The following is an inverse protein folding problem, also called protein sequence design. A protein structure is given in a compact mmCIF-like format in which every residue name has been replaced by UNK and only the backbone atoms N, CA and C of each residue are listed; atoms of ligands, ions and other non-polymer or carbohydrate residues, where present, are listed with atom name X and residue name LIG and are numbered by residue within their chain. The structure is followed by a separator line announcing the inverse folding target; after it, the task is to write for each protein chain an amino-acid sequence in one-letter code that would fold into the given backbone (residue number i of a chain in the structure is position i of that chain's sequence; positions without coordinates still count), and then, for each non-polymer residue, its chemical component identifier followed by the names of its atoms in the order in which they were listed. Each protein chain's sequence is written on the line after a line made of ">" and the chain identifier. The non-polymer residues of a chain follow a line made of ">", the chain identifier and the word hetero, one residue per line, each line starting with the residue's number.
data_IF_042418853016
#
_entry.id   IF_042418853016
#
_cell.length_a   1.000
_cell.length_b   1.000
_cell.length_c   1.000
_cell.angle_alpha   90.00
_cell.angle_beta   90.00
_cell.angle_gamma   90.00
#
_symmetry.space_group_name_H-M   'P 1'
#
loop_
_entity.id
_entity.type
_entity.pdbx_description
1 polymer ?
#
# COMPACT_ATOMS: atom_id res chain seq x y z
N UNK A 1 -67.45 42.68 -61.48
CA UNK A 1 -67.07 43.81 -62.59
C UNK A 1 -66.49 43.33 -63.27
N UNK A 2 -66.60 42.32 -64.63
CA UNK A 2 -67.13 43.11 -65.96
C UNK A 2 -65.61 42.19 -66.45
N UNK A 3 -66.03 41.03 -67.13
CA UNK A 3 -66.06 41.03 -68.97
C UNK A 3 -64.82 41.46 -69.72
N UNK A 4 -64.06 40.47 -70.49
CA UNK A 4 -65.17 40.68 -71.78
C UNK A 4 -64.12 39.60 -72.71
N UNK A 5 -64.50 38.47 -73.30
CA UNK A 5 -65.17 38.01 -74.50
C UNK A 5 -63.59 38.33 -75.68
N UNK A 6 -63.93 37.21 -76.37
CA UNK A 6 -64.22 36.87 -77.74
C UNK A 6 -62.60 36.86 -78.79
N UNK A 7 -62.29 35.92 -79.57
CA UNK A 7 -62.37 35.94 -80.75
C UNK A 7 -61.90 34.52 -80.93
N UNK A 8 -62.37 33.87 -81.71
CA UNK A 8 -62.66 32.97 -82.78
C UNK A 8 -61.49 33.02 -84.05
N UNK A 9 -60.12 32.05 -84.38
CA UNK A 9 -60.54 32.07 -85.95
C UNK A 9 -60.04 30.75 -86.12
N UNK A 10 -60.35 30.54 -87.52
CA UNK A 10 -60.56 28.84 -87.85
C UNK A 10 -60.23 29.30 -88.96
N UNK A 11 -59.54 28.21 -90.26
CA UNK A 11 -58.77 27.42 -90.37
C UNK A 11 -57.99 27.22 -91.53
N UNK A 12 -57.25 25.94 -91.47
CA UNK A 12 -56.93 25.37 -93.09
C UNK A 12 -56.15 23.97 -92.92
N UNK A 13 -56.69 22.96 -93.65
CA UNK A 13 -55.79 21.94 -93.59
C UNK A 13 -54.45 21.74 -93.86
N UNK A 14 -53.67 21.06 -93.33
CA UNK A 14 -52.53 20.44 -94.05
C UNK A 14 -52.38 18.89 -94.16
N UNK A 15 -52.11 18.73 -94.95
CA UNK A 15 -51.56 17.56 -95.75
C UNK A 15 -50.81 16.16 -95.06
N UNK A 16 -50.99 16.05 -93.94
CA UNK A 16 -50.09 14.87 -93.12
C UNK A 16 -51.21 13.57 -92.66
N UNK A 17 -52.16 13.60 -93.29
CA UNK A 17 -53.00 12.55 -92.66
C UNK A 17 -53.02 11.33 -93.82
N UNK A 18 -52.66 11.21 -94.53
CA UNK A 18 -52.82 9.51 -95.72
C UNK A 18 -51.42 8.64 -95.43
N UNK A 19 -50.93 8.64 -94.48
CA UNK A 19 -49.72 7.47 -94.02
C UNK A 19 -50.08 6.61 -92.57
N UNK A 20 -51.08 7.20 -91.68
CA UNK A 20 -51.34 6.56 -90.27
C UNK A 20 -52.32 5.50 -90.72
N UNK A 21 -52.93 5.15 -91.64
CA UNK A 21 -53.91 3.55 -91.30
C UNK A 21 -53.48 2.45 -91.37
N UNK A 22 -52.20 2.19 -92.03
CA UNK A 22 -51.85 0.81 -92.17
C UNK A 22 -50.70 0.10 -91.05
N UNK A 23 -51.01 1.22 -89.54
CA UNK A 23 -49.84 0.18 -88.76
C UNK A 23 -50.82 -0.25 -87.67
N UNK A 24 -51.88 0.35 -87.86
CA UNK A 24 -53.39 0.00 -86.93
C UNK A 24 -53.36 -1.71 -86.70
N UNK A 25 -53.47 -2.29 -87.69
CA UNK A 25 -53.72 -3.48 -87.85
C UNK A 25 -52.72 -4.68 -87.46
N UNK A 26 -51.45 -4.05 -87.45
CA UNK A 26 -50.58 -5.24 -86.99
C UNK A 26 -49.77 -4.72 -85.61
N UNK A 27 -50.72 -4.08 -84.78
CA UNK A 27 -50.46 -3.60 -83.12
C UNK A 27 -49.42 -4.88 -82.23
N UNK A 28 -50.32 -6.62 -82.49
CA UNK A 28 -49.81 -6.72 -81.28
C UNK A 28 -48.79 -6.85 -81.90
N UNK A 29 -48.08 -7.57 -83.66
CA UNK A 29 -46.74 -8.18 -83.86
C UNK A 29 -45.53 -7.49 -83.79
N UNK A 30 -46.37 -6.07 -83.97
CA UNK A 30 -44.89 -4.78 -83.51
C UNK A 30 -44.44 -4.58 -82.38
N UNK A 31 -46.11 -5.14 -81.38
CA UNK A 31 -45.40 -4.89 -80.05
C UNK A 31 -44.85 -5.72 -79.66
N UNK A 32 -44.75 -7.18 -80.16
CA UNK A 32 -44.11 -8.41 -79.52
C UNK A 32 -42.40 -8.34 -80.36
N UNK A 33 -42.24 -7.58 -80.98
CA UNK A 33 -40.70 -7.35 -81.45
C UNK A 33 -40.14 -6.32 -80.84
N UNK A 34 -41.32 -5.54 -80.23
CA UNK A 34 -40.65 -4.35 -79.69
C UNK A 34 -40.11 -4.56 -78.12
N UNK A 35 -40.81 -5.64 -77.44
CA UNK A 35 -40.60 -6.37 -76.15
C UNK A 35 -39.43 -6.95 -76.77
N UNK A 36 -39.35 -8.17 -77.83
CA UNK A 36 -38.18 -8.94 -77.45
C UNK A 36 -36.69 -8.09 -77.93
N UNK A 37 -36.82 -7.30 -78.68
CA UNK A 37 -36.03 -6.42 -78.63
C UNK A 37 -35.56 -5.29 -77.58
N UNK A 38 -36.19 -5.22 -76.78
CA UNK A 38 -36.09 -4.80 -75.50
C UNK A 38 -35.36 -5.60 -74.54
N UNK A 39 -36.01 -6.48 -74.33
CA UNK A 39 -35.87 -8.12 -73.30
C UNK A 39 -34.43 -8.39 -73.99
N UNK A 40 -33.61 -8.35 -75.63
CA UNK A 40 -32.38 -8.91 -76.09
C UNK A 40 -31.75 -7.33 -75.78
N UNK A 41 -31.94 -6.61 -75.65
CA UNK A 41 -30.89 -5.25 -75.68
C UNK A 41 -30.79 -5.09 -74.03
N UNK A 42 -31.99 -5.61 -73.53
CA UNK A 42 -31.98 -5.97 -71.30
C UNK A 42 -30.61 -6.99 -71.07
N UNK A 43 -30.97 -7.91 -71.85
CA UNK A 43 -30.14 -9.21 -71.77
C UNK A 43 -28.60 -9.04 -72.45
N UNK A 44 -28.39 -8.33 -73.13
CA UNK A 44 -27.08 -7.92 -74.25
C UNK A 44 -26.22 -7.15 -73.08
N UNK A 45 -27.16 -6.06 -72.66
CA UNK A 45 -26.48 -4.95 -71.50
C UNK A 45 -26.32 -5.45 -70.48
N UNK A 46 -27.32 -6.59 -69.69
CA UNK A 46 -26.57 -7.12 -68.57
C UNK A 46 -25.42 -8.49 -68.45
N UNK A 47 -25.03 -8.65 -70.00
CA UNK A 47 -24.19 -9.68 -70.51
C UNK A 47 -22.95 -8.89 -70.83
N UNK A 48 -23.18 -7.46 -71.11
CA UNK A 48 -21.76 -6.76 -71.48
C UNK A 48 -21.29 -5.88 -70.62
N UNK A 49 -22.25 -5.64 -69.21
CA UNK A 49 -22.17 -4.36 -68.48
C UNK A 49 -20.70 -5.59 -67.27
N UNK A 50 -21.51 -6.92 -67.22
CA UNK A 50 -20.58 -7.96 -66.14
C UNK A 50 -21.32 -7.46 -65.16
N UNK A 51 -21.26 -8.06 -64.03
CA UNK A 51 -21.70 -8.13 -62.36
C UNK A 51 -20.78 -6.86 -62.31
N UNK A 52 -21.38 -6.02 -61.40
CA UNK A 52 -20.86 -4.47 -60.60
C UNK A 52 -19.85 -5.50 -59.61
N UNK A 53 -18.58 -5.66 -59.62
CA UNK A 53 -17.35 -5.96 -58.60
C UNK A 53 -17.42 -4.59 -57.55
N UNK A 54 -17.49 -4.93 -56.05
CA UNK A 54 -16.92 -3.49 -55.32
C UNK A 54 -15.55 -4.02 -55.42
N UNK A 55 -14.15 -3.52 -55.91
CA UNK A 55 -13.15 -3.35 -55.84
C UNK A 55 -12.25 -2.36 -54.88
N UNK A 56 -12.36 -3.17 -54.02
CA UNK A 56 -11.22 -2.64 -52.84
C UNK A 56 -9.61 -2.31 -53.35
N UNK A 57 -9.54 -0.85 -52.77
CA UNK A 57 -7.95 -0.50 -53.21
C UNK A 57 -7.05 -1.39 -52.16
N UNK A 58 -6.45 -2.36 -52.46
CA UNK A 58 -4.94 -2.78 -51.72
C UNK A 58 -4.55 -1.71 -51.37
N UNK A 59 -4.43 -1.55 -49.92
CA UNK A 59 -3.23 -0.60 -49.26
C UNK A 59 -1.76 -1.38 -48.44
N UNK A 60 -0.91 -1.41 -48.17
CA UNK A 60 0.20 -1.53 -47.29
C UNK A 60 -0.02 -1.18 -46.13
N UNK A 61 -0.20 -1.69 -44.69
CA UNK A 61 -0.25 -1.08 -43.72
C UNK A 61 0.07 -1.77 -42.39
N UNK A 62 0.18 -0.91 -41.53
CA UNK A 62 0.70 -1.49 -40.54
C UNK A 62 -0.68 -2.49 -40.04
N UNK A 63 -1.16 -3.87 -39.46
CA UNK A 63 -1.94 -4.26 -38.89
C UNK A 63 -1.41 -4.62 -37.18
N UNK A 64 -2.59 -3.89 -36.37
CA UNK A 64 -2.39 -4.24 -35.21
C UNK A 64 -3.39 -5.08 -34.60
N UNK A 65 -3.36 -6.38 -34.07
CA UNK A 65 -4.89 -7.05 -33.38
C UNK A 65 -4.72 -6.95 -32.13
N UNK A 66 -5.39 -6.88 -31.76
CA UNK A 66 -6.03 -5.84 -30.13
C UNK A 66 -7.06 -6.93 -29.73
N UNK A 67 -7.20 -7.20 -28.65
CA UNK A 67 -7.92 -7.75 -27.58
C UNK A 67 -9.01 -6.59 -26.46
N UNK A 68 -10.17 -6.35 -27.10
CA UNK A 68 -11.00 -5.40 -26.43
C UNK A 68 -11.44 -5.98 -25.48
N UNK A 69 -11.26 -5.09 -24.47
CA UNK A 69 -11.96 -5.59 -23.03
C UNK A 69 -12.07 -4.30 -22.14
N UNK A 70 -13.66 -4.74 -21.08
CA UNK A 70 -13.46 -3.49 -20.21
C UNK A 70 -13.36 -3.92 -18.86
N UNK A 71 -12.91 -3.26 -18.06
CA UNK A 71 -12.46 -3.16 -16.84
C UNK A 71 -12.38 -2.68 -16.04
N UNK A 72 -11.90 -2.41 -14.66
CA UNK A 72 -12.23 -1.16 -13.68
C UNK A 72 -10.55 -0.83 -12.87
N UNK A 73 -10.45 0.33 -12.73
CA UNK A 73 -9.29 0.92 -11.77
C UNK A 73 -9.08 0.70 -10.89
N UNK A 74 -8.40 0.10 -10.11
CA UNK A 74 -7.98 -0.91 -8.61
C UNK A 74 -6.41 -0.28 -8.33
N UNK A 75 -6.17 0.12 -6.88
CA UNK A 75 -5.33 0.18 -6.40
C UNK A 75 -5.17 -1.18 -5.45
N UNK A 76 -3.67 -1.43 -5.83
CA UNK A 76 -3.45 -2.79 -5.54
C UNK A 76 -3.78 -3.29 -4.32
N UNK A 77 -3.91 -2.62 -3.22
CA UNK A 77 -4.96 -2.70 -1.79
C UNK A 77 -4.67 -1.31 -1.43
N UNK A 78 -6.02 -1.54 -0.30
CA UNK A 78 -6.57 -0.36 0.25
C UNK A 78 -5.96 -0.66 1.70
N UNK A 79 -5.32 0.43 2.23
CA UNK A 79 -4.63 0.00 3.88
C UNK A 79 -6.01 0.65 4.77
N UNK A 80 -6.61 -0.47 5.11
CA UNK A 80 -7.44 -0.06 6.74
C UNK A 80 -6.68 0.12 7.54
N UNK A 81 -6.72 1.71 8.44
CA UNK A 81 -6.11 2.22 9.46
C UNK A 81 -7.02 2.03 10.42
N UNK A 82 -6.75 1.53 11.69
CA UNK A 82 -7.45 0.86 12.66
C UNK A 82 -6.77 1.35 14.09
N UNK A 83 -7.82 1.41 15.12
CA UNK A 83 -7.14 1.69 16.55
C UNK A 83 -6.60 0.59 16.65
N UNK A 84 -5.60 0.84 17.40
CA UNK A 84 -4.38 -0.44 18.33
C UNK A 84 -4.86 -0.28 19.42
N UNK A 85 -5.73 0.25 19.97
CA UNK A 85 -6.36 0.80 21.87
C UNK A 85 -7.57 1.03 21.81
N UNK A 86 -7.84 1.07 23.10
CA UNK A 86 -9.42 1.66 22.98
C UNK A 86 -9.83 3.10 23.60
N UNK A 87 -10.11 3.86 23.17
CA UNK A 87 -10.33 5.05 23.61
C UNK A 87 -11.56 6.31 23.41
N UNK A 88 -11.86 7.52 23.64
CA UNK A 88 -12.48 7.86 22.69
C UNK A 88 -11.95 9.25 22.15
N UNK A 89 -12.42 9.48 20.25
CA UNK A 89 -11.88 10.17 19.68
C UNK A 89 -11.56 11.71 20.27
N UNK A 90 -10.48 12.45 20.18
CA UNK A 90 -10.37 13.78 20.43
C UNK A 90 -11.07 14.64 19.60
N UNK A 91 -9.89 14.29 18.46
CA UNK A 91 -10.40 15.30 17.25
C UNK A 91 -9.79 13.96 16.17
N UNK A 92 -10.91 14.41 14.61
CA UNK A 92 -10.19 13.87 13.47
C UNK A 92 -9.81 15.24 12.75
N UNK A 93 -8.56 14.74 12.35
CA UNK A 93 -7.96 16.13 11.69
C UNK A 93 -8.15 16.12 9.50
N UNK A 94 -8.83 15.17 9.19
CA UNK A 94 -8.68 15.20 7.93
C UNK A 94 -9.85 14.63 7.71
N UNK A 95 -10.48 14.64 6.11
CA UNK A 95 -11.46 14.45 5.14
C UNK A 95 -11.76 13.47 4.17
N UNK A 96 -12.44 12.39 3.83
CA UNK A 96 -12.82 12.21 2.84
C UNK A 96 -12.32 12.65 1.43
N UNK A 97 -11.94 12.20 0.92
CA UNK A 97 -11.26 12.70 -0.35
C UNK A 97 -9.60 13.16 -0.52
N UNK A 98 -9.45 13.72 0.72
CA UNK A 98 -7.91 14.72 0.88
C UNK A 98 -6.67 13.85 0.84
N UNK A 99 -5.98 14.44 0.28
CA UNK A 99 -4.43 13.72 0.13
C UNK A 99 -3.91 13.72 1.29
N UNK A 100 -3.40 12.43 2.08
CA UNK A 100 -2.72 12.82 3.51
C UNK A 100 -1.09 12.20 2.71
N UNK A 101 0.24 12.43 3.43
CA UNK A 101 1.33 12.01 3.50
C UNK A 101 1.58 11.07 5.01
N UNK A 102 2.51 10.64 3.92
CA UNK A 102 3.50 9.59 5.66
C UNK A 102 3.53 9.92 6.72
N UNK A 103 3.29 10.07 7.54
CA UNK A 103 3.37 10.22 9.27
C UNK A 103 2.54 11.69 9.07
N UNK A 104 1.29 11.80 8.65
CA UNK A 104 0.37 12.91 8.41
C UNK A 104 -0.44 12.57 9.99
N UNK A 105 -0.52 12.85 10.93
CA UNK A 105 -1.85 13.05 11.93
C UNK A 105 -3.15 12.78 11.42
N UNK A 106 -3.68 11.60 11.57
CA UNK A 106 -5.09 11.58 11.11
C UNK A 106 -6.07 11.49 12.17
N UNK A 107 -5.80 10.96 13.12
CA UNK A 107 -7.03 10.50 14.60
C UNK A 107 -6.17 11.39 15.48
N UNK A 108 -6.59 11.68 16.47
CA UNK A 108 -6.38 12.02 17.46
C UNK A 108 -7.47 11.19 19.04
N UNK A 109 -6.88 10.59 19.59
CA UNK A 109 -7.56 9.94 20.30
C UNK A 109 -7.48 10.24 21.92
N UNK A 110 -8.43 10.30 22.90
CA UNK A 110 -8.07 10.35 24.41
C UNK A 110 -7.08 10.25 24.54
N UNK A 111 -5.93 10.74 25.53
CA UNK A 111 -4.58 10.31 25.44
C UNK A 111 -4.27 10.85 27.13
N UNK A 112 -4.91 11.42 28.27
CA UNK A 112 -4.68 11.89 29.56
C UNK A 112 -4.13 10.91 30.24
N UNK A 113 -4.91 9.44 30.39
CA UNK A 113 -4.38 8.37 30.99
C UNK A 113 -3.18 7.77 30.83
N UNK A 114 -2.80 7.61 29.40
CA UNK A 114 -1.74 6.96 28.98
C UNK A 114 -0.23 8.28 29.60
N UNK A 115 -0.62 9.20 28.85
CA UNK A 115 0.00 10.56 29.71
C UNK A 115 0.46 10.10 30.93
N UNK A 116 -0.45 10.33 31.71
CA UNK A 116 -0.47 10.07 33.28
C UNK A 116 0.63 8.36 33.92
N UNK A 117 0.46 7.60 32.97
CA UNK A 117 1.42 6.27 32.64
C UNK A 117 2.57 6.49 32.40
N UNK A 118 2.88 7.46 31.40
CA UNK A 118 4.31 7.50 30.90
C UNK A 118 4.91 8.38 32.14
N UNK A 119 4.52 9.70 32.97
CA UNK A 119 5.01 10.30 34.12
C UNK A 119 4.84 9.07 34.77
N UNK A 120 4.21 8.33 35.54
CA UNK A 120 4.49 7.10 36.49
C UNK A 120 5.59 6.42 35.92
N UNK A 121 5.85 6.49 34.92
CA UNK A 121 6.99 5.14 34.29
C UNK A 121 8.27 5.90 34.66
N UNK A 122 8.38 7.09 34.22
CA UNK A 122 9.41 8.28 34.14
C UNK A 122 9.72 8.59 35.35
N UNK A 123 9.06 8.38 36.81
CA UNK A 123 9.10 8.37 38.07
C UNK A 123 10.23 7.41 38.56
N UNK A 124 9.54 6.28 38.34
CA UNK A 124 10.31 4.81 38.50
C UNK A 124 11.49 4.43 37.51
N UNK A 125 11.56 5.04 37.19
CA UNK A 125 12.96 5.20 36.11
C UNK A 125 13.64 5.81 37.20
N UNK A 126 13.85 7.38 37.25
CA UNK A 126 14.27 8.20 37.92
C UNK A 126 14.74 7.44 39.32
N UNK A 127 13.50 7.12 40.17
CA UNK A 127 14.36 6.50 40.95
C UNK A 127 15.13 5.25 41.32
N UNK A 128 14.96 4.38 40.33
CA UNK A 128 15.83 3.37 40.05
C UNK A 128 17.32 3.75 39.57
N UNK A 129 16.98 4.99 38.82
CA UNK A 129 18.38 5.84 38.57
C UNK A 129 19.29 6.08 39.63
N UNK A 130 18.54 6.56 40.93
CA UNK A 130 18.93 7.29 42.08
C UNK A 130 19.29 6.19 42.88
N UNK A 131 18.95 4.96 42.63
CA UNK A 131 19.26 3.98 43.47
C UNK A 131 20.98 3.02 43.14
N UNK A 132 21.34 3.21 41.80
CA UNK A 132 22.39 2.88 41.31
C UNK A 132 23.33 4.06 41.49
N UNK A 133 22.93 5.20 41.58
CA UNK A 133 23.97 6.23 41.55
C UNK A 133 24.00 5.96 43.50
N UNK A 134 23.01 5.95 44.37
CA UNK A 134 23.45 5.85 45.72
C UNK A 134 24.31 4.66 45.81
N UNK A 135 24.61 3.13 45.27
CA UNK A 135 25.49 2.29 45.26
C UNK A 135 26.93 2.70 44.72
N UNK A 136 27.02 3.62 43.54
CA UNK A 136 28.35 3.94 43.22
C UNK A 136 28.60 5.44 44.09
N UNK A 137 27.86 6.20 45.05
CA UNK A 137 28.49 7.38 45.43
C UNK A 137 28.48 7.69 46.56
N UNK A 138 28.03 6.69 47.29
CA UNK A 138 27.91 6.41 48.81
C UNK A 138 28.20 4.74 49.17
N UNK A 139 27.39 3.69 48.79
CA UNK A 139 27.61 2.74 49.37
C UNK A 139 29.28 1.89 49.40
N UNK A 140 29.21 2.06 47.72
CA UNK A 140 31.01 1.44 47.14
C UNK A 140 31.66 1.68 48.13
N UNK A 141 32.01 3.44 48.32
CA UNK A 141 33.01 3.88 48.92
C UNK A 141 33.07 3.51 50.39
N UNK A 142 32.00 3.47 50.83
CA UNK A 142 31.48 3.58 51.96
C UNK A 142 32.18 2.58 52.57
N UNK A 143 32.06 1.15 51.80
CA UNK A 143 32.49 -0.57 51.60
C UNK A 143 34.51 -0.42 51.56
N UNK A 144 34.56 0.18 50.83
CA UNK A 144 35.96 0.72 50.63
C UNK A 144 36.70 1.26 51.61
N UNK A 145 36.37 1.90 52.22
CA UNK A 145 36.93 2.75 53.00
C UNK A 145 36.75 1.74 54.89
N UNK A 146 35.62 1.21 54.87
CA UNK A 146 35.61 0.19 55.96
C UNK A 146 36.10 -1.15 55.92
N UNK A 147 36.88 -1.52 54.40
CA UNK A 147 38.04 -2.56 54.15
C UNK A 147 39.12 -1.97 54.73
N UNK A 148 39.14 -0.57 54.15
CA UNK A 148 40.73 -0.18 54.24
C UNK A 148 41.12 -0.33 56.37
N UNK A 149 39.82 0.05 56.71
CA UNK A 149 39.60 -0.19 58.31
C UNK A 149 39.99 -1.17 58.66
N UNK A 150 39.48 -2.07 58.23
CA UNK A 150 39.96 -3.95 58.35
C UNK A 150 40.96 -3.91 58.34
N UNK A 151 41.65 -4.26 56.96
CA UNK A 151 43.21 -3.89 56.94
C UNK A 151 43.71 -3.35 57.84
N UNK A 152 43.63 -2.08 58.06
CA UNK A 152 44.80 -1.75 59.20
C UNK A 152 44.59 -2.27 60.95
N UNK A 153 43.69 -2.92 61.26
CA UNK A 153 43.21 -3.58 62.40
C UNK A 153 44.05 -4.82 62.11
N UNK A 154 43.92 -5.61 61.13
CA UNK A 154 44.45 -6.91 60.94
C UNK A 154 46.12 -6.42 60.93
N UNK A 155 46.77 -5.81 60.55
CA UNK A 155 47.92 -5.53 60.36
C UNK A 155 48.77 -5.49 61.68
N UNK A 156 47.68 -4.70 62.69
CA UNK A 156 47.89 -4.09 64.20
C UNK A 156 48.11 -5.42 65.01
N UNK A 157 47.13 -6.38 64.37
CA UNK A 157 46.72 -7.66 65.19
C UNK A 157 47.77 -8.76 64.48
N UNK A 158 48.40 -8.80 63.65
CA UNK A 158 49.40 -9.34 62.55
C UNK A 158 50.84 -9.29 63.84
N UNK A 159 51.22 -8.20 63.86
CA UNK A 159 52.40 -7.27 64.51
C UNK A 159 52.30 -7.80 66.35
N UNK A 160 51.22 -7.62 67.17
CA UNK A 160 50.83 -8.26 68.08
C UNK A 160 50.99 -9.68 68.00
N UNK A 161 50.54 -10.68 67.39
CA UNK A 161 50.96 -11.53 67.43
C UNK A 161 52.52 -12.14 67.38
N UNK A 162 52.97 -11.42 66.16
CA UNK A 162 54.60 -11.74 66.09
C UNK A 162 54.85 -11.56 67.29
N UNK A 163 54.91 -10.45 67.73
CA UNK A 163 55.79 -9.93 69.66
C UNK A 163 55.78 -10.95 70.32
N UNK A 164 54.30 -11.41 70.71
CA UNK A 164 53.85 -12.53 71.40
C UNK A 164 54.04 -13.68 71.32
N UNK A 165 54.68 -14.23 69.90
CA UNK A 165 54.99 -15.46 69.52
C UNK A 165 56.96 -15.43 69.89
N UNK A 166 57.40 -14.20 69.83
CA UNK A 166 58.86 -14.23 69.42
C UNK A 166 58.84 -14.04 71.27
N UNK A 167 57.95 -13.64 72.03
CA UNK A 167 58.17 -13.56 73.48
C UNK A 167 57.59 -14.90 74.62
N UNK A 168 56.41 -15.92 73.75
CA UNK A 168 56.17 -16.87 73.85
C UNK A 168 57.88 -18.17 73.68
N UNK A 169 58.43 -17.73 72.15
CA UNK A 169 59.03 -18.87 72.06
C UNK A 169 60.49 -18.45 72.57
N UNK A 170 60.91 -17.01 73.75
CA UNK A 170 62.38 -17.29 74.03
C UNK A 170 62.03 -17.37 75.95
N UNK A 171 60.68 -17.69 75.93
CA UNK A 171 60.35 -18.29 77.65
C UNK A 171 59.73 -17.06 78.47
N UNK A 172 59.54 -15.58 77.43
CA UNK A 172 59.07 -14.62 78.34
C UNK A 172 57.88 -14.46 78.46
N UNK A 173 56.82 -15.29 77.40
CA UNK A 173 56.17 -14.67 77.28
C UNK A 173 54.81 -15.55 77.98
N UNK A 174 53.96 -15.87 78.39
CA UNK A 174 52.67 -16.54 79.34
C UNK A 174 51.42 -17.12 78.28
N UNK A 175 51.54 -18.28 77.89
CA UNK A 175 50.28 -19.35 76.91
C UNK A 175 49.28 -18.38 76.48
N UNK A 176 48.63 -18.01 77.80
CA UNK A 176 47.58 -17.03 77.78
C UNK A 176 47.98 -15.59 76.87
N UNK A 177 48.83 -14.89 76.74
CA UNK A 177 49.03 -14.22 76.12
C UNK A 177 48.84 -13.54 74.17
N UNK A 178 49.42 -15.02 73.91
CA UNK A 178 49.95 -15.64 72.57
C UNK A 178 48.34 -16.55 72.38
N UNK A 179 47.49 -17.12 73.06
CA UNK A 179 46.29 -17.67 72.86
C UNK A 179 45.07 -16.04 72.72
N UNK A 180 45.14 -15.24 73.28
CA UNK A 180 44.72 -13.95 72.99
C UNK A 180 45.03 -12.83 71.95
N UNK A 181 46.02 -13.04 71.14
CA UNK A 181 47.10 -12.91 70.56
C UNK A 181 46.48 -13.33 69.25
N UNK A 182 46.40 -14.58 68.99
CA UNK A 182 45.92 -15.56 68.49
C UNK A 182 44.27 -15.18 67.47
N UNK A 183 43.43 -15.44 68.95
CA UNK A 183 42.49 -14.88 68.94
C UNK A 183 41.71 -13.77 67.88
N UNK A 184 42.41 -12.57 68.43
CA UNK A 184 42.69 -11.23 68.52
C UNK A 184 42.77 -10.97 66.53
N UNK A 185 44.32 -11.97 66.26
CA UNK A 185 44.08 -12.08 64.64
C UNK A 185 43.31 -12.58 64.34
N UNK A 186 42.58 -14.02 64.49
CA UNK A 186 41.62 -14.52 63.76
C UNK A 186 40.22 -13.66 63.37
N UNK A 187 39.88 -13.03 64.47
CA UNK A 187 38.93 -11.90 64.74
C UNK A 187 39.16 -11.12 63.39
N UNK A 188 40.45 -10.19 63.77
CA UNK A 188 40.74 -8.90 62.62
C UNK A 188 40.48 -10.17 61.01
N UNK A 189 41.26 -11.20 60.83
CA UNK A 189 41.48 -11.79 59.26
C UNK A 189 39.73 -11.77 59.41
N UNK A 190 38.57 -12.04 59.90
CA UNK A 190 37.24 -12.55 60.03
C UNK A 190 36.74 -11.09 59.10
N UNK A 191 37.32 -10.24 60.05
CA UNK A 191 36.45 -8.58 60.15
C UNK A 191 36.78 -8.38 58.26
N UNK A 192 38.45 -8.22 58.07
CA UNK A 192 38.78 -8.13 56.56
C UNK A 192 37.88 -8.88 55.68
N UNK A 193 37.90 -10.30 55.77
CA UNK A 193 37.01 -10.74 54.85
C UNK A 193 35.70 -10.65 54.43
N UNK A 194 35.16 -10.23 55.71
CA UNK A 194 33.56 -9.73 55.79
C UNK A 194 33.48 -8.17 55.12
N UNK A 195 34.78 -7.29 54.85
CA UNK A 195 34.51 -6.02 54.72
C UNK A 195 34.90 -6.49 52.79
N UNK A 196 35.70 -7.25 52.71
CA UNK A 196 36.02 -8.10 50.81
C UNK A 196 35.04 -8.07 50.75
N UNK A 197 34.45 -8.80 51.06
CA UNK A 197 32.89 -9.02 50.42
C UNK A 197 31.65 -8.25 50.42
N UNK A 198 31.50 -7.22 51.42
CA UNK A 198 31.07 -6.31 51.10
C UNK A 198 31.12 -5.44 49.88
N UNK A 199 32.50 -5.10 49.63
CA UNK A 199 32.93 -4.43 48.67
C UNK A 199 32.81 -5.04 47.02
N UNK A 200 32.80 -6.71 47.13
CA UNK A 200 32.56 -7.06 46.09
C UNK A 200 30.71 -7.63 46.05
N UNK A 201 30.15 -7.37 46.49
CA UNK A 201 28.47 -6.89 46.50
C UNK A 201 28.47 -5.22 45.99
N UNK A 202 29.05 -4.83 46.08
CA UNK A 202 28.70 -3.50 45.87
C UNK A 202 29.47 -2.90 44.61
N UNK A 203 30.38 -3.78 44.35
CA UNK A 203 31.11 -3.14 43.35
C UNK A 203 30.30 -3.56 42.00
N UNK A 204 30.82 -3.14 40.52
CA UNK A 204 29.80 -3.22 39.50
C UNK A 204 30.39 -5.22 39.09
N UNK A 205 29.09 -5.79 39.01
CA UNK A 205 29.24 -7.20 38.82
C UNK A 205 28.59 -7.57 40.09
N UNK A 206 28.81 -6.83 41.33
CA UNK A 206 28.48 -7.50 42.25
C UNK A 206 27.12 -7.76 42.84
N UNK A 207 26.51 -8.65 43.14
CA UNK A 207 24.65 -8.51 43.28
C UNK A 207 24.28 -7.52 43.62
N UNK A 208 24.24 -6.53 44.59
CA UNK A 208 23.24 -5.45 44.86
C UNK A 208 23.54 -4.47 43.54
N UNK A 209 24.68 -4.47 43.62
CA UNK A 209 24.61 -3.36 41.80
C UNK A 209 24.23 -3.91 40.79
N UNK A 210 24.55 -5.14 40.23
CA UNK A 210 23.89 -6.16 39.37
C UNK A 210 21.91 -6.02 39.55
N UNK A 211 21.81 -6.20 41.11
CA UNK A 211 19.92 -6.19 41.34
C UNK A 211 19.65 -4.78 41.00
N UNK A 212 20.57 -3.62 41.19
CA UNK A 212 19.48 -2.12 41.07
C UNK A 212 19.82 -1.95 39.50
N UNK A 213 20.83 -2.51 38.31
CA UNK A 213 21.02 -2.14 37.36
C UNK A 213 19.43 -2.87 36.55
N UNK A 214 19.60 -4.21 37.38
CA UNK A 214 18.39 -4.76 36.64
C UNK A 214 17.42 -4.29 36.99
N UNK A 215 16.65 -3.34 38.00
CA UNK A 215 15.95 -2.60 38.81
C UNK A 215 15.49 -1.49 37.56
N UNK A 216 16.76 -0.83 37.03
CA UNK A 216 16.74 0.18 36.13
C UNK A 216 15.90 -0.17 35.05
N UNK A 217 17.13 -1.28 34.25
CA UNK A 217 16.42 -1.83 32.98
C UNK A 217 14.80 -2.31 32.89
N UNK A 218 14.49 -2.95 33.94
CA UNK A 218 12.83 -3.17 34.23
C UNK A 218 12.22 -1.64 34.13
N UNK A 219 12.53 -0.75 34.62
CA UNK A 219 11.80 0.41 34.77
C UNK A 219 12.02 1.08 33.36
N UNK A 220 12.98 0.89 32.72
CA UNK A 220 12.84 1.77 31.07
C UNK A 220 12.25 0.75 30.26
N UNK A 221 12.38 -0.32 30.30
CA UNK A 221 11.56 -1.62 29.35
C UNK A 221 9.93 -0.66 30.15
N UNK A 222 9.52 -0.59 31.07
CA UNK A 222 8.47 -0.48 31.56
C UNK A 222 7.77 1.34 30.96
N UNK A 223 8.79 1.83 30.75
CA UNK A 223 8.84 3.16 30.33
C UNK A 223 8.24 3.23 29.15
N UNK A 224 8.93 2.47 28.27
CA UNK A 224 9.31 2.47 26.41
C UNK A 224 7.68 1.79 26.00
N UNK A 225 6.99 0.67 27.18
CA UNK A 225 6.08 0.20 26.65
C UNK A 225 5.06 1.55 27.25
N UNK A 226 4.57 1.98 28.48
CA UNK A 226 3.98 3.18 28.34
C UNK A 226 3.95 4.38 27.51
N UNK A 227 5.35 4.63 26.57
CA UNK A 227 5.81 5.77 25.54
C UNK A 227 4.66 4.91 24.29
N UNK A 228 5.54 3.58 24.17
CA UNK A 228 4.77 3.34 22.78
C UNK A 228 3.13 3.04 22.61
N UNK A 229 2.48 2.77 24.01
CA UNK A 229 1.14 2.91 24.05
C UNK A 229 0.37 4.29 23.88
N UNK A 230 1.35 5.09 24.49
CA UNK A 230 0.79 6.68 24.51
C UNK A 230 0.82 6.97 22.67
N UNK A 231 2.04 6.54 22.35
CA UNK A 231 2.30 6.81 20.64
C UNK A 231 0.57 6.26 19.93
N UNK A 232 0.07 5.04 20.67
CA UNK A 232 -0.98 4.73 19.59
C UNK A 232 -2.42 5.69 19.93
N UNK A 233 -2.25 6.77 20.55
CA UNK A 233 -3.03 7.65 21.13
C UNK A 233 -3.31 8.59 19.60
N UNK A 234 -1.95 8.53 18.66
CA UNK A 234 -1.57 8.91 17.70
C UNK A 234 -2.15 8.50 16.13
N UNK A 235 -3.18 8.26 15.57
CA UNK A 235 -3.21 7.58 14.68
C UNK A 235 -2.95 8.24 13.00
N UNK A 236 -1.59 7.53 12.78
CA UNK A 236 -1.05 8.60 11.32
C UNK A 236 -1.18 7.78 10.30
N UNK A 237 -1.27 8.36 8.89
CA UNK A 237 -0.40 7.47 7.78
C UNK A 237 0.43 6.86 7.32
N UNK A 238 0.50 5.63 7.15
CA UNK A 238 1.13 4.79 7.48
C UNK A 238 1.88 4.76 5.71
N UNK A 239 1.35 6.06 4.48
CA UNK A 239 2.40 6.21 3.58
C UNK A 239 1.16 7.20 3.01
N UNK A 240 1.83 7.76 1.64
CA UNK A 240 0.86 8.96 0.92
C UNK A 240 -0.32 8.42 0.41
N UNK A 241 -1.18 8.99 0.05
CA UNK A 241 -2.45 8.23 -0.46
C UNK A 241 -3.37 8.99 -0.61
N UNK A 242 -4.67 9.04 -1.19
CA UNK A 242 -5.87 9.68 -1.22
C UNK A 242 -7.12 9.10 0.22
N UNK A 243 -7.47 9.73 0.89
CA UNK A 243 -8.95 8.98 2.07
C UNK A 243 -9.80 8.79 1.42
N UNK A 244 -10.31 7.45 1.69
CA UNK A 244 -11.38 7.20 0.36
C UNK A 244 -12.31 7.14 1.50
N UNK A 245 -12.38 6.67 3.32
CA UNK A 245 -14.05 6.66 3.58
C UNK A 245 -13.45 6.94 5.26
N UNK A 246 -14.30 7.78 6.10
CA UNK A 246 -13.75 8.40 7.21
C UNK A 246 -15.05 7.70 7.87
N UNK A 247 -14.80 6.61 8.83
CA UNK A 247 -16.06 5.51 9.66
C UNK A 247 -16.28 6.16 11.33
N UNK A 248 -14.98 7.13 11.47
CA UNK A 248 -15.09 7.79 12.61
C UNK A 248 -15.29 9.41 12.70
N UNK A 249 -16.10 9.88 13.99
CA UNK A 249 -16.26 10.93 14.48
C UNK A 249 -16.08 11.51 15.68
N UNK A 250 -15.41 12.87 15.80
CA UNK A 250 -14.63 13.29 17.41
C UNK A 250 -16.13 12.87 18.39
N UNK A 251 -15.59 11.98 18.98
CA UNK A 251 -16.66 11.76 20.73
C UNK A 251 -16.88 10.12 20.45
N UNK A 252 -16.32 9.19 19.12
CA UNK A 252 -16.21 8.24 19.13
C UNK A 252 -16.18 7.27 19.77
N UNK A 253 -16.45 6.20 20.34
CA UNK A 253 -15.76 4.86 21.11
C UNK A 253 -14.71 4.42 20.36
N UNK A 254 -13.42 4.27 19.86
CA UNK A 254 -12.81 3.29 19.24
C UNK A 254 -12.71 2.36 19.98
N UNK A 255 -12.23 0.64 19.08
CA UNK A 255 -11.96 -0.21 19.91
C UNK A 255 -10.97 -0.94 18.68
N UNK A 256 -9.56 -1.35 18.96
CA UNK A 256 -8.85 -2.20 18.40
C UNK A 256 -9.18 -3.40 17.60
N UNK A 257 -9.05 -3.14 15.96
CA UNK A 257 -9.25 -3.94 14.86
C UNK A 257 -10.54 -3.54 14.03
N UNK A 258 -11.31 -2.46 14.51
CA UNK A 258 -12.09 -1.90 13.82
C UNK A 258 -11.04 -0.35 12.77
N UNK A 259 -11.91 -0.66 11.66
CA UNK A 259 -11.46 0.22 10.43
C UNK A 259 -12.34 1.29 10.83
N UNK A 260 -11.30 2.49 11.28
CA UNK A 260 -11.63 4.09 11.45
C UNK A 260 -11.46 4.33 10.21
N UNK A 261 -10.29 4.50 9.36
CA UNK A 261 -10.56 5.24 7.67
C UNK A 261 -9.91 4.24 6.61
N UNK A 262 -9.56 3.88 5.31
CA UNK A 262 -9.73 3.63 4.74
C UNK A 262 -8.62 4.78 3.49
N UNK A 263 -7.24 4.39 3.14
CA UNK A 263 -6.67 4.73 2.44
C UNK A 263 -6.34 4.25 1.52
N UNK A 264 -6.00 4.69 0.30
CA UNK A 264 -6.02 4.59 -1.09
C UNK A 264 -4.63 4.96 -1.19
N UNK A 265 -3.83 4.09 -1.78
CA UNK A 265 -1.83 4.54 -1.37
C UNK A 265 -2.12 5.22 -3.00
N UNK A 266 -0.73 6.19 -3.13
CA UNK A 266 -0.87 6.91 -4.26
C UNK A 266 0.48 6.03 -5.61
N UNK A 267 0.38 6.00 -6.48
CA UNK A 267 1.06 5.93 -7.41
C UNK A 267 1.58 4.55 -7.76
N UNK A 268 0.29 3.56 -6.99
CA UNK A 268 0.43 2.14 -7.66
C UNK A 268 -1.38 2.28 -8.21
N UNK A 269 -1.47 2.50 -9.46
CA UNK A 269 -2.50 2.23 -10.21
C UNK A 269 -2.63 0.94 -11.07
N UNK A 270 -3.09 0.55 -11.12
CA UNK A 270 -3.67 -1.06 -11.91
C UNK A 270 -5.17 -0.91 -12.72
N UNK A 271 -4.82 -2.05 -13.97
CA UNK A 271 -6.40 -1.91 -14.46
C UNK A 271 -6.94 -3.88 -14.38
N UNK A 272 -7.94 -3.81 -13.40
CA UNK A 272 -8.25 -5.52 -13.81
C UNK A 272 -9.54 -5.65 -14.24
N UNK A 273 -9.39 -6.48 -15.32
CA UNK A 273 -9.87 -6.42 -16.53
C UNK A 273 -10.17 -8.28 -16.36
N UNK A 274 -11.81 -8.57 -16.55
CA UNK A 274 -12.05 -10.00 -16.78
C UNK A 274 -12.31 -9.96 -18.57
N UNK A 275 -11.03 -11.19 -19.04
CA UNK A 275 -11.31 -11.36 -20.46
C UNK A 275 -11.51 -13.18 -20.91
N UNK A 276 -12.52 -12.95 -21.49
CA UNK A 276 -13.07 -14.43 -22.00
C UNK A 276 -11.88 -15.09 -22.18
N UNK A 277 -11.80 -16.60 -21.39
CA UNK A 277 -10.86 -17.89 -21.86
C UNK A 277 -10.49 -18.39 -22.93
N UNK A 278 -11.41 -17.91 -24.36
CA UNK A 278 -10.86 -18.00 -25.41
C UNK A 278 -9.52 -17.07 -25.95
N UNK A 279 -9.47 -16.35 -25.24
CA UNK A 279 -8.43 -15.23 -25.89
C UNK A 279 -7.04 -15.02 -25.03
N UNK A 280 -7.14 -16.24 -23.92
CA UNK A 280 -6.02 -16.13 -22.98
C UNK A 280 -4.79 -16.80 -23.62
N UNK A 281 -5.28 -17.61 -25.11
CA UNK A 281 -3.84 -18.25 -26.16
C UNK A 281 -3.45 -16.61 -26.11
N UNK A 282 -3.98 -15.61 -26.71
CA UNK A 282 -2.92 -14.27 -26.90
C UNK A 282 -2.26 -13.30 -26.39
N UNK A 283 -2.67 -14.02 -24.91
CA UNK A 283 -1.86 -12.83 -24.33
C UNK A 283 -0.70 -13.49 -23.62
N UNK A 284 0.23 -12.20 -23.07
CA UNK A 284 1.13 -12.68 -22.40
C UNK A 284 1.66 -11.55 -21.72
N UNK A 285 2.41 -11.88 -20.86
CA UNK A 285 2.98 -10.65 -19.63
C UNK A 285 4.00 -9.65 -20.61
N UNK A 286 3.67 -8.81 -20.39
CA UNK A 286 4.73 -7.42 -20.82
C UNK A 286 3.60 -7.19 -22.17
N UNK A 287 2.85 -7.31 -22.62
CA UNK A 287 2.12 -6.91 -23.70
C UNK A 287 1.54 -5.23 -23.35
N UNK A 288 1.95 -4.37 -24.41
CA UNK A 288 1.19 -3.11 -24.10
C UNK A 288 -0.15 -2.86 -24.62
N UNK A 289 -0.68 -2.29 -23.52
CA UNK A 289 -2.10 -2.04 -23.89
C UNK A 289 -2.40 -0.64 -23.81
N UNK A 290 -3.25 -0.16 -24.58
CA UNK A 290 -4.05 1.39 -24.80
C UNK A 290 -5.16 1.13 -23.94
N UNK A 291 -5.32 2.20 -22.92
CA UNK A 291 -6.87 2.13 -21.94
C UNK A 291 -7.27 3.57 -21.86
N UNK A 292 -8.73 3.85 -22.52
CA UNK A 292 -9.30 5.00 -22.16
C UNK A 292 -10.26 5.10 -21.01
N UNK A 293 -10.51 5.43 -19.68
CA UNK A 293 -11.35 6.00 -19.08
C UNK A 293 -12.94 5.81 -19.56
N UNK A 294 -13.95 5.57 -19.41
CA UNK A 294 -15.56 5.48 -19.81
C UNK A 294 -15.97 7.39 -19.56
N UNK A 295 -15.13 7.60 -18.64
CA UNK A 295 -15.54 8.97 -18.42
C UNK A 295 -14.60 10.31 -19.29
N UNK A 296 -13.55 9.89 -19.66
CA UNK A 296 -12.55 10.65 -20.41
C UNK A 296 -12.38 9.85 -21.77
N UNK A 297 -12.81 9.54 -22.51
CA UNK A 297 -12.90 8.22 -23.65
C UNK A 297 -11.95 9.01 -24.92
N UNK A 298 -12.16 10.13 -24.74
CA UNK A 298 -10.73 11.31 -25.64
C UNK A 298 -9.50 10.72 -25.24
N UNK A 299 -9.31 10.91 -24.08
CA UNK A 299 -7.96 10.68 -23.00
C UNK A 299 -7.63 9.46 -23.23
N UNK A 300 -6.26 8.83 -23.79
CA UNK A 300 -5.82 7.74 -23.84
C UNK A 300 -4.46 7.20 -23.05
N UNK A 301 -4.42 6.23 -22.07
CA UNK A 301 -2.73 6.38 -21.13
C UNK A 301 -2.61 4.87 -21.25
N UNK A 302 -1.30 4.51 -21.03
CA UNK A 302 -0.62 3.11 -21.46
C UNK A 302 -0.63 2.49 -20.69
N UNK A 303 -0.93 1.22 -20.42
CA UNK A 303 -0.86 0.35 -19.49
C UNK A 303 0.52 -1.14 -19.81
N UNK A 304 0.67 -1.59 -19.10
CA UNK A 304 1.19 -3.38 -19.54
C UNK A 304 0.42 -4.35 -18.53
N UNK A 305 0.65 -5.33 -19.60
CA UNK A 305 0.18 -6.93 -18.82
C UNK A 305 1.00 -6.97 -17.83
N UNK A 306 1.03 -6.95 -16.95
CA UNK A 306 1.90 -7.39 -15.00
C UNK A 306 1.47 -9.04 -14.95
N UNK A 307 -0.24 -9.50 -14.73
CA UNK A 307 -0.67 -10.45 -14.43
C UNK A 307 -1.53 -11.22 -15.20
N UNK A 308 -1.80 -12.27 -15.39
CA UNK A 308 -2.54 -13.49 -15.41
C UNK A 308 -2.84 -14.42 -14.34
N UNK A 309 -3.96 -14.19 -14.25
CA UNK A 309 -4.21 -15.22 -13.01
C UNK A 309 -4.27 -16.59 -13.54
N UNK A 310 -3.96 -17.32 -12.88
CA UNK A 310 -3.71 -18.87 -13.12
C UNK A 310 -5.19 -19.46 -12.68
N UNK A 311 -6.13 -19.30 -12.20
CA UNK A 311 -7.35 -19.33 -12.21
C UNK A 311 -8.04 -19.03 -13.15
N UNK A 312 -9.02 -19.78 -13.94
CA UNK A 312 -10.24 -19.46 -14.35
C UNK A 312 -11.71 -19.23 -13.97
N UNK A 313 -12.44 -18.26 -13.87
CA UNK A 313 -13.63 -18.20 -12.96
C UNK A 313 -14.92 -19.35 -13.88
N UNK A 314 -15.07 -20.20 -13.25
CA UNK A 314 -15.50 -21.16 -14.67
C UNK A 314 -17.24 -20.54 -14.45
N UNK A 315 -18.03 -20.41 -14.04
CA UNK A 315 -19.25 -19.09 -14.03
C UNK A 315 -19.39 -18.33 -14.72
N UNK A 316 -18.11 -17.62 -15.32
CA UNK A 316 -18.08 -16.72 -16.17
C UNK A 316 -17.31 -16.68 -17.33
N UNK A 317 -16.45 -17.67 -17.45
CA UNK A 317 -15.63 -18.33 -18.21
C UNK A 317 -14.64 -17.59 -18.82
N UNK A 318 -14.39 -16.80 -17.56
CA UNK A 318 -13.24 -15.54 -17.66
C UNK A 318 -12.16 -15.82 -16.84
N UNK A 319 -11.05 -14.82 -17.15
CA UNK A 319 -9.70 -15.06 -16.37
C UNK A 319 -9.32 -12.90 -16.17
N UNK A 320 -9.05 -13.70 -14.99
CA UNK A 320 -8.55 -11.77 -14.58
C UNK A 320 -7.07 -11.88 -14.62
N UNK A 321 -7.18 -10.76 -15.73
CA UNK A 321 -6.09 -10.08 -15.87
C UNK A 321 -5.74 -8.37 -15.21
N UNK A 322 -4.17 -8.51 -14.58
CA UNK A 322 -3.82 -6.75 -14.50
C UNK A 322 -3.35 -6.18 -14.93
N UNK A 323 -3.28 -5.25 -15.79
CA UNK A 323 -2.63 -4.10 -16.44
C UNK A 323 -1.87 -3.15 -15.10
N UNK A 324 -0.66 -3.14 -15.39
CA UNK A 324 -0.10 -1.36 -14.47
C UNK A 324 -0.34 -0.44 -15.51
N UNK A 325 -0.77 0.59 -14.83
CA UNK A 325 -0.94 1.62 -15.59
C UNK A 325 0.56 2.80 -15.42
N UNK A 326 1.59 2.60 -16.40
CA UNK A 326 2.88 3.33 -16.34
C UNK A 326 2.90 5.01 -15.70
N UNK A 327 2.06 5.59 -16.38
CA UNK A 327 2.18 6.78 -15.59
C UNK A 327 0.57 7.18 -15.45
N UNK A 328 0.23 6.97 -14.55
CA UNK A 328 -1.30 7.24 -13.95
C UNK A 328 -1.43 8.81 -14.04
N UNK A 329 -2.66 8.86 -14.73
CA UNK A 329 -2.84 10.38 -14.77
C UNK A 329 -4.05 10.91 -14.03
N UNK A 330 -3.84 12.45 -13.07
CA UNK A 330 -4.37 12.55 -12.13
C UNK A 330 -5.86 12.48 -12.30
N UNK A 331 -6.09 12.58 -13.45
CA UNK A 331 -7.99 12.32 -13.13
C UNK A 331 -8.32 10.96 -13.43
N UNK A 332 -8.07 10.05 -12.85
CA UNK A 332 -8.18 8.73 -12.91
C UNK A 332 -8.59 8.75 -11.25
N UNK A 333 -10.06 8.10 -11.04
CA UNK A 333 -10.49 7.08 -9.79
C UNK A 333 -10.16 5.98 -10.06
N UNK A 334 -10.38 5.58 -8.30
CA UNK A 334 -10.25 4.04 -8.11
C UNK A 334 -11.93 3.67 -8.30
N UNK A 335 -12.22 2.34 -8.64
CA UNK A 335 -13.25 1.93 -9.17
C UNK A 335 -13.71 2.04 -10.44
N UNK A 336 -12.99 3.48 -11.04
CA UNK A 336 -13.38 4.17 -12.65
C UNK A 336 -13.59 2.82 -13.95
N UNK A 337 -14.27 2.73 -14.47
CA UNK A 337 -14.29 1.93 -15.43
C UNK A 337 -13.58 2.35 -16.80
N UNK A 338 -12.97 1.72 -17.27
CA UNK A 338 -12.02 1.76 -18.17
C UNK A 338 -12.05 0.95 -19.65
N UNK A 339 -11.93 0.99 -20.63
CA UNK A 339 -12.04 -0.12 -21.89
C UNK A 339 -10.27 0.24 -22.43
N UNK A 340 -10.32 -1.34 -22.26
CA UNK A 340 -8.67 -1.39 -22.85
C UNK A 340 -8.58 -2.24 -23.94
N UNK A 341 -7.54 -1.90 -24.89
CA UNK A 341 -7.42 -2.31 -25.98
C UNK A 341 -5.62 -3.35 -25.92
N UNK A 342 -5.61 -4.07 -26.03
CA UNK A 342 -4.48 -4.95 -25.15
C UNK A 342 -3.96 -5.28 -27.27
N UNK A 343 -2.67 -4.68 -27.10
CA UNK A 343 -1.90 -5.41 -28.08
C UNK A 343 -1.84 -6.97 -28.89
N UNK A 344 -2.03 -7.78 -29.32
CA UNK A 344 -1.68 -9.12 -29.15
C UNK A 344 -0.91 -9.34 -30.50
N UNK A 345 -0.91 -8.95 -31.16
CA UNK A 345 -0.01 -9.40 -32.71
C UNK A 345 -0.10 -7.62 -33.17
N UNK A 346 1.45 -7.67 -33.52
CA UNK A 346 2.08 -6.39 -34.52
C UNK A 346 2.02 -6.81 -35.79
N UNK A 347 2.00 -7.08 -37.40
CA UNK A 347 2.32 -7.46 -38.40
C UNK A 347 2.48 -5.89 -39.46
N UNK A 348 3.76 -5.45 -40.23
CA UNK A 348 3.95 -4.64 -40.27
C UNK A 348 4.08 -4.91 -41.80
N UNK A 349 3.85 -3.92 -42.68
CA UNK A 349 3.57 -4.20 -44.49
C UNK A 349 2.70 -5.15 -44.61
N UNK A 350 1.60 -4.95 -44.00
CA UNK A 350 0.51 -6.17 -44.72
C UNK A 350 -0.04 -5.57 -45.52
N UNK A 351 -1.00 -6.45 -46.31
CA UNK A 351 -1.48 -6.96 -47.28
C UNK A 351 -3.25 -5.86 -46.65
N UNK A 352 -3.42 -4.79 -46.49
CA UNK A 352 -5.19 -4.14 -45.94
C UNK A 352 -6.05 -4.51 -47.09
N UNK A 353 -6.97 -5.02 -47.23
CA UNK A 353 -8.22 -4.82 -47.98
C UNK A 353 -9.44 -4.25 -47.40
#
# INVERSE_FOLDING_TARGET
>A
MLEKVEQIDTPRPNLAVRWAGGLWRHKWPVLGIALVLIAAGLGLARLLLGPEVVAALVQRGNLVQTVVASGHIETPYRVEIASQITGTVKDVLVREGEQVHQGQQLVAIEASELQASVVQAEGAVAQARARVRQLRELTKPAADEALKQAQANLLNAQAAYERASKLAASGYGTKATLDDATKNLDVARTQVRTAELQVFTTSPGGSDFVMAETQLSQALANLNTAQARLGYATIVAPRDGVLITRNVERGTVVQPGKALLVLAPAGDIQIVVQIDEKNLGQLALGQHAMASADAYPDKRFDATLSYINPSVDINRASVEIKLKVDDPPDYLRQDMTVSVDIATARRDDVVIV
#
